data_IF_338860677090
#
_entry.id   IF_338860677090
#
_cell.length_a   1.000
_cell.length_b   1.000
_cell.length_c   1.000
_cell.angle_alpha   90.00
_cell.angle_beta   90.00
_cell.angle_gamma   90.00
#
_symmetry.space_group_name_H-M   'P 1'
#
loop_
_entity.id
_entity.type
_entity.pdbx_description
1 polymer ?
#
# COMPACT_ATOMS: atom_id res chain seq x y z
N UNK A 1 13.29 -10.55 18.17
CA UNK A 1 13.26 -9.21 17.51
C UNK A 1 13.29 -7.70 18.14
N UNK A 2 13.70 -6.87 18.26
CA UNK A 2 13.71 -5.93 18.95
C UNK A 2 12.62 -4.66 18.70
N UNK A 3 12.95 -4.70 17.48
CA UNK A 3 12.09 -3.09 16.73
C UNK A 3 11.19 -4.22 15.39
N UNK A 4 10.17 -3.66 15.39
CA UNK A 4 8.76 -3.92 14.81
C UNK A 4 9.44 -4.35 13.39
N UNK A 5 8.87 -5.04 12.20
CA UNK A 5 8.80 -4.84 10.75
C UNK A 5 8.32 -4.31 10.26
N UNK A 6 8.52 -3.15 8.96
CA UNK A 6 7.77 -2.24 8.68
C UNK A 6 7.19 -2.67 7.72
N UNK A 7 7.42 -3.94 7.03
CA UNK A 7 6.82 -4.55 5.88
C UNK A 7 6.00 -5.61 6.12
N UNK A 8 4.74 -5.30 5.53
CA UNK A 8 3.96 -6.65 5.59
C UNK A 8 4.20 -8.05 4.80
N UNK A 9 5.00 -8.95 6.14
CA UNK A 9 5.38 -10.26 5.64
C UNK A 9 4.61 -11.17 4.37
N UNK A 10 3.15 -11.54 4.79
CA UNK A 10 1.94 -11.91 3.61
C UNK A 10 1.91 -11.00 2.50
N UNK A 11 1.70 -10.41 2.39
CA UNK A 11 1.89 -9.13 1.09
C UNK A 11 3.18 -9.66 -0.39
N UNK A 12 4.42 -9.75 1.14
CA UNK A 12 5.66 -9.86 0.09
C UNK A 12 5.60 -10.97 -0.04
N UNK A 13 5.31 -12.04 0.76
CA UNK A 13 5.05 -13.86 0.04
C UNK A 13 4.35 -14.11 -0.68
N UNK A 14 3.05 -13.62 -0.64
CA UNK A 14 2.25 -13.67 -1.28
C UNK A 14 2.39 -13.60 -3.16
N UNK A 15 2.82 -12.19 -2.94
CA UNK A 15 3.04 -11.67 -4.50
C UNK A 15 4.55 -12.29 -4.91
N UNK A 16 5.47 -12.62 -4.22
CA UNK A 16 6.86 -13.23 -4.53
C UNK A 16 6.22 -14.21 -5.54
N UNK A 17 5.73 -15.28 -4.72
CA UNK A 17 5.12 -16.74 -4.88
C UNK A 17 4.63 -16.68 -6.24
N UNK A 18 3.62 -15.82 -5.91
CA UNK A 18 2.77 -15.62 -7.88
C UNK A 18 3.38 -15.39 -9.25
N UNK A 19 4.42 -13.94 -8.73
CA UNK A 19 5.56 -13.52 -9.83
C UNK A 19 6.59 -14.73 -10.01
N UNK A 20 7.21 -15.43 -8.83
CA UNK A 20 8.21 -16.45 -9.37
C UNK A 20 7.09 -17.92 -10.34
N UNK A 21 6.20 -18.37 -9.76
CA UNK A 21 5.43 -19.21 -10.58
C UNK A 21 5.11 -18.66 -11.71
N UNK A 22 5.22 -17.39 -12.27
CA UNK A 22 4.44 -16.75 -13.28
C UNK A 22 5.90 -16.79 -14.56
N UNK A 23 6.86 -16.87 -13.93
CA UNK A 23 8.26 -16.59 -14.43
C UNK A 23 8.62 -17.94 -14.73
N UNK A 24 8.09 -18.97 -13.93
CA UNK A 24 8.14 -20.54 -14.54
C UNK A 24 7.44 -20.62 -15.43
N UNK A 25 6.48 -20.01 -16.07
CA UNK A 25 5.71 -20.36 -16.93
C UNK A 25 4.57 -21.56 -16.26
N UNK A 26 4.62 -21.69 -14.94
CA UNK A 26 3.37 -22.07 -14.36
C UNK A 26 2.14 -22.01 -14.84
N UNK A 27 1.25 -22.68 -14.13
CA UNK A 27 -0.26 -21.89 -14.22
C UNK A 27 -0.55 -21.23 -13.20
N UNK A 28 -0.99 -19.62 -13.75
CA UNK A 28 -1.68 -18.94 -12.64
C UNK A 28 -2.96 -19.51 -12.08
N UNK A 29 -2.30 -19.75 -10.83
CA UNK A 29 -3.47 -20.50 -9.42
C UNK A 29 -4.51 -18.45 -9.37
N UNK A 30 -6.04 -19.45 -8.90
CA UNK A 30 -6.69 -17.85 -8.56
C UNK A 30 -5.98 -17.47 -7.00
N UNK A 31 -6.12 -16.21 -6.82
CA UNK A 31 -5.60 -15.80 -5.10
C UNK A 31 -6.96 -15.06 -4.55
N UNK A 32 -7.47 -15.25 -3.74
CA UNK A 32 -8.37 -14.19 -2.83
C UNK A 32 -8.33 -14.78 -1.58
N UNK A 33 -7.63 -13.72 -0.68
CA UNK A 33 -7.02 -13.59 0.48
C UNK A 33 -7.25 -11.98 1.12
N UNK A 34 -7.70 -11.91 2.23
CA UNK A 34 -7.85 -11.03 3.19
C UNK A 34 -6.96 -10.96 4.54
N UNK A 35 -6.09 -9.70 4.66
CA UNK A 35 -5.02 -9.86 5.85
C UNK A 35 -5.54 -8.47 6.34
N UNK A 36 -5.02 -9.02 8.04
CA UNK A 36 -4.62 -7.58 8.74
C UNK A 36 -3.63 -7.42 9.14
N UNK A 37 -3.56 -6.34 9.20
CA UNK A 37 -1.95 -4.97 9.82
C UNK A 37 -2.59 -4.34 11.44
N UNK A 38 -1.54 -4.30 11.55
CA UNK A 38 -1.54 -2.94 13.31
C UNK A 38 -2.29 -2.08 12.55
N UNK A 39 -3.18 -1.28 13.44
CA UNK A 39 -4.28 0.04 14.05
C UNK A 39 -5.09 -0.32 13.10
N UNK A 40 -5.91 -1.46 12.99
CA UNK A 40 -6.89 -1.99 12.16
C UNK A 40 -6.64 -1.73 10.82
N UNK A 41 -5.63 -1.73 10.29
CA UNK A 41 -5.40 -1.71 8.70
C UNK A 41 -6.11 -3.34 8.44
N UNK A 42 -7.08 -3.10 7.00
CA UNK A 42 -6.95 -4.75 6.37
C UNK A 42 -6.26 -4.55 4.62
N UNK A 43 -5.86 -5.33 4.30
CA UNK A 43 -5.41 -5.84 2.89
C UNK A 43 -6.49 -6.96 2.39
N UNK A 44 -6.96 -6.59 1.29
CA UNK A 44 -7.20 -7.81 0.52
C UNK A 44 -6.43 -7.89 -1.16
N UNK A 45 -6.06 -9.15 -1.50
CA UNK A 45 -5.73 -9.53 -2.53
C UNK A 45 -6.19 -10.79 -3.20
N UNK A 46 -6.72 -10.15 -4.28
CA UNK A 46 -7.39 -10.62 -4.95
C UNK A 46 -7.34 -10.40 -7.03
N UNK A 47 -7.97 -11.01 -7.33
CA UNK A 47 -7.89 -11.08 -8.77
C UNK A 47 -8.76 -10.16 -9.41
N UNK A 48 -8.42 -9.56 -10.59
CA UNK A 48 -9.40 -7.92 -10.58
C UNK A 48 -10.20 -9.06 -11.77
N UNK A 49 -11.66 -8.99 -11.39
CA UNK A 49 -12.55 -9.43 -12.41
C UNK A 49 -12.64 -10.97 -12.59
N UNK A 50 -11.76 -11.78 -11.87
CA UNK A 50 -11.57 -13.19 -12.15
C UNK A 50 -10.08 -13.50 -13.05
N UNK A 51 -9.61 -12.47 -13.62
CA UNK A 51 -8.33 -12.50 -14.32
C UNK A 51 -7.09 -12.85 -13.59
N UNK A 52 -6.51 -14.28 -13.45
CA UNK A 52 -5.62 -14.95 -13.00
C UNK A 52 -4.48 -14.05 -13.27
N UNK A 53 -4.17 -13.40 -14.24
CA UNK A 53 -2.86 -12.87 -14.73
C UNK A 53 -2.53 -11.81 -14.27
N UNK A 54 -3.93 -11.22 -13.06
CA UNK A 54 -4.11 -9.64 -12.44
C UNK A 54 -4.46 -9.64 -10.93
N UNK A 55 -2.97 -9.33 -10.51
CA UNK A 55 -3.28 -9.37 -8.84
C UNK A 55 -3.82 -8.08 -8.48
N UNK A 56 -4.94 -7.69 -8.10
CA UNK A 56 -5.13 -6.23 -7.14
C UNK A 56 -4.54 -6.47 -5.98
N UNK A 57 -3.97 -5.45 -5.27
CA UNK A 57 -3.52 -5.75 -3.78
C UNK A 57 -4.36 -4.18 -3.61
N UNK A 58 -5.18 -4.40 -2.20
CA UNK A 58 -5.94 -3.22 -1.53
C UNK A 58 -5.58 -3.11 -0.62
N UNK A 59 -5.77 -1.66 0.02
CA UNK A 59 -5.77 -1.95 1.61
C UNK A 59 -7.08 -0.91 1.95
N UNK A 60 -7.47 -0.79 3.04
CA UNK A 60 -8.49 -0.23 3.59
C UNK A 60 -7.88 0.13 5.40
N UNK A 61 -7.77 1.54 5.64
CA UNK A 61 -7.35 1.84 6.49
C UNK A 61 -8.82 3.42 6.71
N UNK A 62 -8.88 2.78 8.38
CA UNK A 62 -10.42 3.95 8.55
C UNK A 62 -10.20 5.29 8.53
N UNK A 63 -8.52 5.87 8.62
CA UNK A 63 -8.37 7.00 8.80
C UNK A 63 -7.81 7.66 7.62
N UNK A 64 -7.96 7.14 6.37
CA UNK A 64 -7.44 7.10 5.38
C UNK A 64 -7.58 9.02 4.33
N UNK A 65 -8.97 9.47 4.87
CA UNK A 65 -9.40 10.52 4.20
C UNK A 65 -8.49 11.62 5.22
N UNK A 66 -8.18 11.38 6.60
CA UNK A 66 -7.34 12.93 6.99
C UNK A 66 -6.18 11.96 6.61
N UNK A 67 -5.23 11.22 6.07
CA UNK A 67 -4.05 11.18 5.50
C UNK A 67 -4.15 11.69 3.96
N UNK A 68 -5.15 11.68 3.23
CA UNK A 68 -5.44 12.09 1.72
C UNK A 68 -5.57 13.94 2.50
N UNK A 69 -6.38 14.53 3.18
CA UNK A 69 -5.62 16.15 3.57
C UNK A 69 -4.57 16.37 3.76
N UNK A 70 -3.68 15.35 4.11
CA UNK A 70 -2.30 16.06 4.26
C UNK A 70 -1.23 15.21 2.87
N UNK A 71 -1.96 14.66 1.94
CA UNK A 71 -1.12 14.80 0.26
C UNK A 71 -0.79 12.69 -0.18
N UNK A 72 -1.41 12.35 0.99
CA UNK A 72 -1.16 11.46 0.81
C UNK A 72 -1.32 10.56 -0.85
N UNK A 73 -2.70 10.92 -1.54
CA UNK A 73 -2.58 10.50 -2.93
C UNK A 73 -1.16 11.31 -3.79
N UNK A 74 -0.44 12.14 -3.60
CA UNK A 74 0.65 12.55 -4.73
C UNK A 74 1.29 11.26 -4.34
N UNK A 75 1.58 11.27 -2.47
CA UNK A 75 2.92 10.55 -2.49
C UNK A 75 2.72 8.96 -3.63
N UNK A 76 1.48 8.44 -3.10
CA UNK A 76 1.28 7.25 -3.50
C UNK A 76 1.17 7.26 -5.38
N UNK A 77 0.76 8.30 -5.39
CA UNK A 77 1.43 8.36 -7.07
C UNK A 77 2.37 8.65 -7.44
N UNK A 78 3.67 8.85 -6.27
CA UNK A 78 4.61 9.25 -6.83
C UNK A 78 5.42 7.65 -6.36
N UNK A 79 5.61 7.25 -5.57
CA UNK A 79 5.32 5.71 -5.43
C UNK A 79 5.23 4.56 -6.33
N UNK A 80 3.89 4.69 -6.53
CA UNK A 80 3.27 3.46 -7.32
C UNK A 80 2.93 3.78 -8.78
N UNK A 81 2.89 5.05 -8.66
CA UNK A 81 2.96 5.34 -10.53
C UNK A 81 1.81 4.56 -11.20
N UNK A 82 2.44 4.13 -12.05
CA UNK A 82 1.67 3.50 -13.78
C UNK A 82 0.82 2.26 -12.68
N UNK A 83 0.89 1.72 -11.71
CA UNK A 83 0.76 0.79 -10.73
C UNK A 83 -0.82 0.49 -10.44
N UNK A 84 -1.31 1.93 -9.76
CA UNK A 84 -1.81 2.49 -8.81
C UNK A 84 -3.40 2.35 -9.95
N UNK A 85 -4.38 1.96 -9.23
CA UNK A 85 -6.01 1.59 -9.84
C UNK A 85 -7.05 2.40 -9.09
N UNK A 86 -7.94 2.18 -9.73
CA UNK A 86 -8.98 2.78 -9.00
C UNK A 86 -9.26 2.26 -8.11
N UNK A 87 -9.43 2.75 -6.56
CA UNK A 87 -9.72 1.55 -5.18
C UNK A 87 -10.86 0.71 -5.32
N UNK A 88 -10.39 -0.77 -5.09
CA UNK A 88 -11.37 -1.52 -4.68
C UNK A 88 -12.72 -0.91 -4.19
N UNK A 89 -13.94 -1.43 -3.65
CA UNK A 89 -15.29 -0.80 -3.34
C UNK A 89 -14.88 -1.17 -1.31
N UNK A 90 -14.86 -0.58 -0.84
CA UNK A 90 -14.50 -0.81 0.47
C UNK A 90 -13.08 -0.13 1.16
N UNK A 91 -12.67 -0.45 0.09
CA UNK A 91 -10.80 0.18 0.44
C UNK A 91 -10.61 1.46 -0.14
N UNK A 92 -9.14 1.54 0.21
CA UNK A 92 -8.68 3.37 0.17
C UNK A 92 -7.96 3.52 -0.98
N UNK A 93 -6.75 2.32 -1.23
CA UNK A 93 -5.59 2.26 -2.08
C UNK A 93 -5.80 0.75 -2.79
N UNK A 94 -6.16 0.75 -4.66
CA UNK A 94 -5.67 -0.22 -5.18
C UNK A 94 -4.43 -0.31 -5.88
N UNK A 95 -3.30 -1.05 -5.82
CA UNK A 95 -2.49 -1.68 -6.48
C UNK A 95 -2.73 -2.51 -7.90
N UNK A 96 -2.29 -2.57 -8.78
CA UNK A 96 -2.22 -3.89 -9.73
C UNK A 96 -0.93 -4.32 -10.31
N UNK A 97 -0.73 -5.74 -10.09
CA UNK A 97 0.25 -6.18 -10.63
C UNK A 97 -0.25 -7.03 -11.70
N UNK A 98 0.61 -6.90 -12.93
CA UNK A 98 0.12 -7.54 -14.07
C UNK A 98 0.90 -8.77 -14.25
N UNK A 99 0.83 -9.95 -14.21
CA UNK A 99 1.39 -11.07 -14.27
C UNK A 99 2.55 -11.45 -15.85
N UNK A 100 1.42 -10.64 -16.47
CA UNK A 100 2.23 -10.76 -18.08
C UNK A 100 3.11 -10.28 -18.43
N UNK A 101 3.23 -8.93 -17.82
CA UNK A 101 4.01 -7.58 -17.92
C UNK A 101 5.04 -7.34 -16.09
N UNK A 102 5.72 -8.16 -16.04
CA UNK A 102 6.32 -8.58 -14.78
C UNK A 102 7.69 -7.57 -15.00
N UNK A 103 7.84 -6.36 -14.07
CA UNK A 103 9.33 -5.51 -14.33
C UNK A 103 9.79 -6.39 -13.95
N UNK A 104 11.54 -6.23 -15.02
CA UNK A 104 12.74 -6.98 -14.53
C UNK A 104 13.31 -6.54 -12.41
N UNK A 105 13.03 -5.26 -12.28
CA UNK A 105 12.87 -5.00 -10.88
C UNK A 105 11.52 -5.61 -9.61
N UNK A 106 11.19 -6.59 -10.09
CA UNK A 106 10.06 -6.86 -9.46
C UNK A 106 10.21 -6.91 -7.94
N UNK A 107 11.20 -7.05 -7.26
CA UNK A 107 11.54 -7.90 -5.67
C UNK A 107 11.58 -6.22 -5.38
N UNK A 108 12.06 -4.88 -5.64
CA UNK A 108 11.73 -3.92 -5.51
C UNK A 108 10.53 -3.60 -5.26
N UNK A 109 9.83 -3.70 -6.38
CA UNK A 109 8.34 -3.49 -6.55
C UNK A 109 7.81 -4.06 -5.41
N UNK A 110 7.65 -5.57 -4.95
CA UNK A 110 7.24 -6.22 -4.12
C UNK A 110 7.43 -6.12 -2.67
N UNK A 111 8.80 -5.28 -2.24
CA UNK A 111 8.87 -4.68 -1.47
C UNK A 111 8.14 -3.66 -1.28
N UNK A 112 8.31 -2.59 -2.03
CA UNK A 112 7.52 -1.19 -2.16
C UNK A 112 5.99 -1.26 -2.02
N UNK A 113 5.30 -2.85 -2.66
CA UNK A 113 3.51 -3.11 -1.99
C UNK A 113 3.76 -3.58 -0.38
N UNK A 114 4.51 -3.94 -0.06
CA UNK A 114 5.05 -4.95 1.34
C UNK A 114 4.70 -3.20 2.43
N UNK A 115 5.35 -2.12 2.23
CA UNK A 115 5.04 -0.78 2.14
C UNK A 115 4.43 0.05 2.34
N UNK A 116 3.46 -0.53 1.93
CA UNK A 116 1.82 0.52 1.44
C UNK A 116 1.30 0.94 2.57
N UNK A 117 0.89 0.41 3.69
CA UNK A 117 1.00 0.92 5.04
C UNK A 117 1.80 2.79 5.33
N UNK A 118 3.07 1.69 5.45
CA UNK A 118 3.92 2.81 5.78
C UNK A 118 3.93 4.12 4.71
N UNK A 119 3.85 3.87 3.25
CA UNK A 119 3.52 4.76 2.35
C UNK A 119 2.00 5.71 2.90
N UNK A 120 1.25 5.30 2.83
CA UNK A 120 0.10 5.59 3.58
C UNK A 120 0.47 6.73 4.93
N UNK A 121 1.26 6.11 5.44
CA UNK A 121 1.43 7.55 6.71
C UNK A 121 2.41 8.62 6.26
N UNK A 122 3.15 7.90 5.29
CA UNK A 122 4.36 8.79 4.89
C UNK A 122 4.42 10.32 4.57
N UNK A 123 2.70 11.04 3.96
CA UNK A 123 2.41 11.87 3.66
C UNK A 123 2.61 12.84 5.14
N UNK A 124 1.98 12.29 5.81
CA UNK A 124 1.50 13.43 7.19
C UNK A 124 3.03 13.94 7.29
N UNK A 125 3.96 12.96 7.52
CA UNK A 125 5.24 13.68 8.08
C UNK A 125 6.23 14.17 6.87
N UNK A 126 6.43 14.03 5.65
CA UNK A 126 6.77 14.52 4.24
C UNK A 126 6.38 15.67 4.57
N UNK A 127 4.98 16.45 4.62
CA UNK A 127 4.47 17.63 4.44
C UNK A 127 4.73 18.21 5.47
N UNK A 128 4.90 17.67 6.95
CA UNK A 128 5.65 18.61 8.00
C UNK A 128 6.84 18.78 8.37
N UNK A 129 7.86 17.72 7.49
CA UNK A 129 8.88 17.90 7.48
C UNK A 129 9.36 19.06 6.65
N UNK A 130 8.78 19.24 5.40
CA UNK A 130 8.78 20.66 4.70
C UNK A 130 8.30 22.08 5.05
N UNK A 131 7.34 21.98 5.98
CA UNK A 131 7.26 22.89 6.35
C UNK A 131 7.86 23.49 7.43
N UNK A 132 8.95 22.75 8.00
CA UNK A 132 10.36 22.83 8.99
C UNK A 132 11.10 23.62 8.46
N UNK A 133 11.68 22.78 7.25
CA UNK A 133 12.44 22.73 6.60
C UNK A 133 12.58 24.32 5.77
N UNK A 134 11.40 24.98 5.27
CA UNK A 134 11.05 26.19 4.75
C UNK A 134 11.24 27.05 5.98
N UNK A 135 11.20 26.88 7.11
CA UNK A 135 10.25 28.00 8.12
C UNK A 135 9.04 28.26 8.55
N UNK A 136 8.49 27.61 7.44
CA UNK A 136 6.73 27.84 7.75
C UNK A 136 6.17 27.48 8.92
N UNK A 137 6.28 28.44 9.96
CA UNK A 137 5.87 28.38 11.34
C UNK A 137 3.91 28.63 11.24
N UNK A 138 2.95 28.52 11.90
CA UNK A 138 1.37 28.42 12.16
C UNK A 138 0.82 27.89 11.76
N UNK A 139 1.44 26.70 10.89
CA UNK A 139 0.70 25.94 9.83
C UNK A 139 -0.31 24.94 10.58
N UNK A 140 -1.23 24.82 10.67
CA UNK A 140 -2.86 23.95 11.21
C UNK A 140 -1.86 22.71 11.48
N UNK A 141 -1.90 22.21 12.76
CA UNK A 141 -1.84 20.55 13.05
C UNK A 141 -2.23 19.89 12.52
N UNK A 142 -1.54 18.56 12.00
CA UNK A 142 -2.22 17.28 11.91
C UNK A 142 -2.87 16.64 13.19
N UNK A 143 -3.96 15.99 12.66
CA UNK A 143 -4.72 15.31 13.21
C UNK A 143 -5.55 14.09 12.65
N UNK A 144 -4.97 12.61 13.41
CA UNK A 144 -4.67 11.61 12.73
C UNK A 144 -5.16 10.64 14.05
N UNK A 145 -6.80 9.81 13.78
CA UNK A 145 -7.36 8.80 14.62
C UNK A 145 -6.70 7.53 13.78
N UNK A 146 -5.60 7.23 14.09
CA UNK A 146 -4.83 5.80 13.84
C UNK A 146 -5.29 4.63 14.28
N UNK A 147 -6.12 5.15 15.43
CA UNK A 147 -6.95 3.91 16.20
C UNK A 147 -8.22 4.59 16.53
N UNK A 148 -9.07 3.91 16.69
CA UNK A 148 -11.08 4.23 17.22
C UNK A 148 -10.65 5.29 18.65
N UNK A 149 -10.00 4.94 19.29
CA UNK A 149 -9.46 5.32 20.73
C UNK A 149 -8.18 6.16 21.01
N UNK A 150 -6.91 5.88 19.99
CA UNK A 150 -6.03 6.95 19.65
C UNK A 150 -5.57 7.85 18.58
N UNK A 151 -5.10 8.68 18.63
CA UNK A 151 -4.92 10.13 17.91
C UNK A 151 -3.40 10.35 18.11
N UNK A 152 -2.67 10.64 16.74
CA UNK A 152 -1.41 10.91 16.68
C UNK A 152 -2.32 12.75 16.11
#
# INVERSE_FOLDING_TARGET
MILLEINNRVVEETLTVKIKNAQAKLKNESIDITVADFDGVLYHISNINGDKTKIRTSISLKFYKQLQEHGADELLKREYGPYLVAPEPGYNVSVLLDLENIPENWQEYVKKLGLLKRNCFASVFEKYFDFQERGDEGQKRAVIPYRDDETM
#
